data_IF_948544154923
#
_entry.id   IF_948544154923
#
_cell.length_a   1.000
_cell.length_b   1.000
_cell.length_c   1.000
_cell.angle_alpha   90.00
_cell.angle_beta   90.00
_cell.angle_gamma   90.00
#
_symmetry.space_group_name_H-M   'P 1'
#
loop_
_entity.id
_entity.type
_entity.pdbx_description
1 polymer ?
#
# COMPACT_ATOMS: atom_id res chain seq x y z
N UNK A 1 -5.30 -2.77 13.81
CA UNK A 1 -4.03 -1.89 13.30
C UNK A 1 -3.80 -2.52 11.95
N UNK A 2 -4.25 -1.58 10.69
CA UNK A 2 -3.15 -1.94 9.37
C UNK A 2 -2.04 -1.62 9.14
N UNK A 3 -1.65 -1.85 8.33
CA UNK A 3 -0.18 -1.43 7.63
C UNK A 3 -0.56 -1.04 6.60
N UNK A 4 0.18 0.13 6.87
CA UNK A 4 -0.23 1.04 5.71
C UNK A 4 0.78 1.12 4.13
N UNK A 5 0.68 1.03 3.28
CA UNK A 5 1.59 1.24 2.46
C UNK A 5 1.22 2.22 1.45
N UNK A 6 2.08 3.15 0.63
CA UNK A 6 1.84 4.35 -0.19
C UNK A 6 2.49 4.04 -1.35
N UNK A 7 2.13 3.82 -2.42
CA UNK A 7 2.47 3.45 -3.76
C UNK A 7 2.71 4.97 -4.73
N UNK A 8 3.57 5.26 -5.04
CA UNK A 8 3.71 7.12 -5.64
C UNK A 8 5.27 6.76 -6.53
N UNK A 9 5.65 7.71 -7.42
CA UNK A 9 6.81 7.36 -7.96
C UNK A 9 7.91 8.36 -7.55
N UNK A 10 8.34 7.98 -5.93
CA UNK A 10 9.18 8.45 -5.12
C UNK A 10 10.23 8.29 -6.12
N UNK A 11 11.02 9.30 -5.54
CA UNK A 11 12.61 9.50 -6.28
C UNK A 11 13.67 8.26 -6.37
N UNK A 12 14.06 8.34 -7.58
CA UNK A 12 14.45 6.34 -7.70
C UNK A 12 16.09 6.82 -6.76
N UNK A 13 16.63 7.73 -6.55
CA UNK A 13 17.98 8.41 -6.00
C UNK A 13 17.90 8.22 -4.34
N UNK A 14 16.43 8.43 -3.51
CA UNK A 14 16.61 8.15 -1.98
C UNK A 14 16.29 6.73 -1.58
N UNK A 15 17.17 6.32 -0.55
CA UNK A 15 17.19 5.19 0.25
C UNK A 15 16.06 5.14 1.38
N UNK A 16 15.89 6.76 1.95
CA UNK A 16 14.79 6.63 3.22
C UNK A 16 14.15 7.60 2.85
N UNK A 17 12.85 8.05 3.48
CA UNK A 17 11.75 8.45 3.20
C UNK A 17 12.24 10.05 3.93
N UNK A 18 13.03 9.92 4.36
CA UNK A 18 13.74 11.11 5.17
C UNK A 18 14.75 11.79 3.93
N UNK A 19 15.34 11.54 2.85
CA UNK A 19 16.14 11.80 1.88
C UNK A 19 15.00 12.80 0.53
N UNK A 20 13.74 12.72 0.64
CA UNK A 20 12.72 13.26 0.41
C UNK A 20 12.79 14.61 0.22
N UNK A 21 13.28 15.57 -0.59
CA UNK A 21 12.96 16.81 -0.76
C UNK A 21 11.68 17.49 -0.15
N UNK A 22 11.96 18.44 0.72
CA UNK A 22 10.93 19.27 1.00
C UNK A 22 9.67 19.66 -0.04
N UNK A 23 10.40 19.88 -1.09
CA UNK A 23 9.87 20.75 -2.48
C UNK A 23 9.62 20.04 -3.63
N UNK A 24 9.76 18.42 -3.13
CA UNK A 24 9.36 17.50 -4.16
C UNK A 24 7.62 17.10 -3.92
N UNK A 25 7.44 17.06 -5.52
CA UNK A 25 5.81 16.94 -5.51
C UNK A 25 6.05 15.25 -6.41
N UNK A 26 4.99 14.50 -5.74
CA UNK A 26 4.86 13.47 -6.77
C UNK A 26 4.29 13.55 -8.11
N UNK A 27 4.61 13.13 -8.78
CA UNK A 27 3.99 12.66 -10.64
C UNK A 27 3.49 11.74 -10.78
N UNK A 28 1.98 11.78 -11.52
CA UNK A 28 1.13 11.03 -11.72
C UNK A 28 1.48 10.11 -12.47
N UNK A 29 1.07 8.91 -11.65
CA UNK A 29 1.43 7.22 -12.10
C UNK A 29 0.12 6.99 -12.63
N UNK A 30 -1.01 7.60 -13.44
CA UNK A 30 -2.09 7.47 -13.92
C UNK A 30 -3.26 7.72 -13.85
N UNK A 31 -4.09 7.67 -14.26
CA UNK A 31 -5.79 8.00 -13.77
C UNK A 31 -6.56 6.68 -12.70
N UNK A 32 -7.44 7.67 -12.07
CA UNK A 32 -7.49 7.01 -10.99
C UNK A 32 -8.51 5.31 -11.27
N UNK A 33 -9.12 4.91 -12.31
CA UNK A 33 -9.52 3.96 -13.69
C UNK A 33 -8.79 3.03 -13.78
N UNK A 34 -7.28 3.55 -14.21
CA UNK A 34 -6.05 2.48 -14.49
C UNK A 34 -6.07 1.88 -13.66
N UNK A 35 -5.83 2.80 -11.96
CA UNK A 35 -5.68 2.02 -10.71
C UNK A 35 -6.54 1.14 -10.31
N UNK A 36 -7.54 1.68 -10.14
CA UNK A 36 -9.18 0.68 -10.15
C UNK A 36 -8.70 -0.58 -10.58
N UNK A 37 -8.58 0.02 -12.04
CA UNK A 37 -8.24 -1.64 -13.19
C UNK A 37 -7.31 -2.62 -12.46
N UNK A 38 -5.93 -2.25 -12.39
CA UNK A 38 -4.83 -2.96 -11.83
C UNK A 38 -4.67 -3.50 -10.62
N UNK A 39 -5.71 -2.80 -9.19
CA UNK A 39 -5.84 -3.25 -8.25
C UNK A 39 -6.97 -4.67 -8.21
N UNK A 40 -8.14 -4.68 -9.10
CA UNK A 40 -8.86 -5.45 -9.71
C UNK A 40 -8.67 -6.64 -9.97
N UNK A 41 -7.25 -6.64 -10.98
CA UNK A 41 -6.40 -7.51 -11.79
C UNK A 41 -6.05 -8.34 -10.57
N UNK A 42 -5.83 -7.65 -9.78
CA UNK A 42 -4.53 -8.50 -8.56
C UNK A 42 -5.34 -9.15 -7.50
N UNK A 43 -6.28 -8.71 -6.87
CA UNK A 43 -7.55 -8.87 -5.94
C UNK A 43 -8.51 -9.30 -6.61
N UNK A 44 -8.98 -10.42 -6.19
CA UNK A 44 -10.18 -11.10 -6.89
C UNK A 44 -11.50 -10.61 -6.22
N UNK A 45 -11.78 -10.25 -5.33
CA UNK A 45 -13.05 -10.20 -4.42
C UNK A 45 -12.99 -8.03 -3.91
N UNK A 46 -12.45 -7.53 -5.32
CA UNK A 46 -12.45 -5.95 -5.10
C UNK A 46 -13.83 -5.30 -4.94
N UNK A 47 -14.03 -5.18 -4.00
CA UNK A 47 -15.63 -4.11 -3.80
C UNK A 47 -15.59 -2.58 -3.57
N UNK A 48 -16.15 -1.80 -4.61
CA UNK A 48 -15.80 -0.21 -4.42
C UNK A 48 -17.81 0.66 -4.46
N UNK A 49 -17.13 1.37 -3.27
CA UNK A 49 -17.99 2.32 -2.77
C UNK A 49 -18.59 3.21 -3.87
N UNK A 50 -19.37 3.71 -3.95
CA UNK A 50 -19.68 5.21 -3.97
C UNK A 50 -19.05 6.19 -3.71
N UNK A 51 -18.49 6.01 -2.60
CA UNK A 51 -17.45 7.48 -2.50
C UNK A 51 -16.06 7.00 -2.73
N UNK A 52 -15.72 5.84 -3.47
CA UNK A 52 -14.42 5.72 -4.08
C UNK A 52 -13.40 4.67 -3.01
N UNK A 53 -14.43 3.91 -2.12
CA UNK A 53 -13.57 3.22 -0.95
C UNK A 53 -13.69 1.77 -1.16
N UNK A 54 -12.30 1.23 -2.05
CA UNK A 54 -12.62 0.12 -2.25
C UNK A 54 -11.92 -0.58 -1.29
N UNK A 55 -12.60 -2.39 -1.12
CA UNK A 55 -12.70 -3.20 -0.09
C UNK A 55 -12.10 -4.81 -0.74
N UNK A 56 -11.25 -5.45 -0.30
CA UNK A 56 -11.28 -6.83 -1.22
C UNK A 56 -10.51 -7.50 -0.20
N UNK A 57 -10.33 -8.90 -0.29
CA UNK A 57 -9.36 -9.93 0.43
C UNK A 57 -8.35 -10.57 -0.76
N UNK A 58 -7.14 -10.88 -0.27
CA UNK A 58 -6.30 -11.48 -0.81
C UNK A 58 -5.51 -12.93 0.42
N UNK A 59 -5.12 -13.33 0.06
CA UNK A 59 -4.67 -14.36 0.67
C UNK A 59 -4.30 -14.53 2.60
N UNK A 60 -5.15 -14.52 3.13
CA UNK A 60 -4.23 -14.25 4.77
C UNK A 60 -4.67 -12.73 5.53
N UNK A 61 -4.74 -11.81 4.37
CA UNK A 61 -5.13 -9.68 4.66
C UNK A 61 -6.69 -10.04 3.83
N UNK A 62 -7.05 -8.95 4.39
CA UNK A 62 -7.84 -7.39 3.88
C UNK A 62 -7.03 -6.40 3.51
N UNK A 63 -7.71 -5.89 2.33
CA UNK A 63 -7.26 -4.50 1.98
C UNK A 63 -7.99 -3.73 1.66
N UNK A 64 -7.73 -2.15 1.99
CA UNK A 64 -8.59 -1.32 1.78
C UNK A 64 -7.88 -0.39 0.86
N UNK A 65 -8.60 0.75 0.18
CA UNK A 65 -7.91 1.54 -0.50
C UNK A 65 -9.17 3.08 -0.71
N UNK A 66 -8.30 3.94 -0.86
CA UNK A 66 -9.77 5.07 -1.58
C UNK A 66 -9.03 5.48 -2.88
N UNK A 67 -9.94 5.76 -3.68
CA UNK A 67 -9.76 6.39 -4.81
C UNK A 67 -10.94 7.00 -5.10
N UNK A 68 -11.09 8.35 -4.85
CA UNK A 68 -12.63 9.06 -4.60
C UNK A 68 -12.81 10.21 -6.11
N UNK A 69 -11.25 9.93 -6.94
CA UNK A 69 -11.22 10.62 -7.91
C UNK A 69 -12.14 9.83 -9.31
N UNK A 70 -12.61 10.59 -10.23
CA UNK A 70 -13.27 9.80 -11.56
C UNK A 70 -12.22 9.19 -12.01
N UNK A 71 -12.91 8.24 -13.21
CA UNK A 71 -11.47 7.04 -13.83
C UNK A 71 -10.77 7.71 -14.58
N UNK A 72 -11.13 9.23 -14.90
CA UNK A 72 -10.44 10.11 -16.23
C UNK A 72 -9.46 11.22 -15.39
N UNK A 73 -9.54 11.24 -14.39
CA UNK A 73 -8.43 12.21 -13.23
C UNK A 73 -7.29 11.28 -13.12
N UNK A 74 -6.25 12.31 -13.38
CA UNK A 74 -5.03 11.91 -13.09
C UNK A 74 -4.89 11.62 -11.48
N UNK A 75 -4.12 11.13 -10.89
CA UNK A 75 -3.49 10.42 -9.58
C UNK A 75 -2.06 10.51 -9.22
N UNK A 76 -1.58 11.03 -8.39
CA UNK A 76 -0.40 10.78 -8.39
C UNK A 76 0.47 9.73 -7.23
N UNK A 77 -0.54 8.66 -6.40
CA UNK A 77 -0.48 7.96 -5.77
C UNK A 77 -1.83 7.28 -5.08
N UNK A 78 -1.44 6.07 -4.80
CA UNK A 78 -2.54 5.98 -3.97
C UNK A 78 -1.92 4.81 -2.40
N UNK A 79 -3.44 4.60 -1.46
CA UNK A 79 -2.84 4.07 -0.08
C UNK A 79 -3.38 2.47 0.20
N UNK A 80 -2.32 1.57 0.26
CA UNK A 80 -3.17 0.79 0.78
C UNK A 80 -2.94 0.35 1.88
N UNK A 81 -4.55 -0.27 2.66
CA UNK A 81 -4.66 -0.42 4.22
C UNK A 81 -4.60 -2.18 4.32
N UNK A 82 -3.58 -2.67 4.49
CA UNK A 82 -3.55 -4.18 4.77
C UNK A 82 -3.94 -4.27 6.11
N UNK A 83 -4.50 -5.77 6.43
CA UNK A 83 -5.03 -6.40 7.86
C UNK A 83 -4.97 -7.35 7.94
N UNK A 84 -4.45 -7.95 8.26
CA UNK A 84 -3.88 -9.59 8.75
C UNK A 84 -2.94 -9.96 8.15
N UNK A 85 -2.53 -11.32 8.01
CA UNK A 85 -1.23 -11.76 7.48
C UNK A 85 -0.86 -12.09 6.23
N UNK A 86 -0.21 -13.29 5.55
CA UNK A 86 -0.04 -13.75 4.29
C UNK A 86 1.08 -12.45 3.49
N UNK A 87 0.45 -12.60 2.35
CA UNK A 87 1.05 -11.72 0.95
C UNK A 87 1.22 -10.66 1.05
N UNK A 88 0.75 -9.65 1.63
CA UNK A 88 -0.01 -7.85 1.83
C UNK A 88 1.58 -7.66 0.53
N UNK A 89 2.90 -7.55 1.14
CA UNK A 89 3.77 -7.02 1.15
C UNK A 89 4.33 -7.14 -1.05
N UNK A 90 3.74 -8.55 -1.34
CA UNK A 90 4.44 -8.98 -2.40
C UNK A 90 3.16 -8.48 -3.57
N UNK A 91 1.79 -8.26 -3.01
CA UNK A 91 0.97 -7.38 -3.71
C UNK A 91 1.26 -5.56 -3.49
N UNK A 92 1.26 -5.09 -2.74
CA UNK A 92 2.19 -4.30 -3.14
C UNK A 92 3.03 -3.51 -3.92
N UNK A 93 4.08 -4.63 -4.03
CA UNK A 93 5.06 -4.51 -4.82
C UNK A 93 4.69 -4.70 -6.15
N UNK A 94 3.67 -5.79 -6.43
CA UNK A 94 3.37 -5.78 -8.29
C UNK A 94 2.87 -4.76 -8.25
N UNK A 95 2.01 -3.90 -7.72
CA UNK A 95 1.29 -2.79 -7.99
C UNK A 95 1.79 -2.12 -8.22
N UNK A 96 3.23 -1.65 -7.29
CA UNK A 96 4.31 -0.29 -7.50
C UNK A 96 4.88 -0.72 -8.84
N UNK A 97 5.01 -1.91 -9.20
CA UNK A 97 5.70 -2.49 -10.57
C UNK A 97 5.08 -2.09 -11.53
N UNK A 98 3.84 -1.91 -11.52
CA UNK A 98 2.89 -1.83 -12.93
C UNK A 98 2.67 -0.63 -13.33
N UNK A 99 3.17 0.29 -12.21
CA UNK A 99 2.86 2.02 -12.49
C UNK A 99 4.32 2.68 -12.52
N UNK A 100 5.86 1.95 -12.76
CA UNK A 100 6.93 2.44 -12.55
C UNK A 100 7.38 2.99 -11.41
N UNK A 101 6.42 2.76 -9.63
CA UNK A 101 6.41 3.57 -8.88
C UNK A 101 7.29 2.95 -7.65
N UNK A 102 6.88 3.36 -6.38
CA UNK A 102 7.68 2.67 -5.04
C UNK A 102 6.86 2.13 -4.51
N UNK A 103 7.11 1.50 -3.39
CA UNK A 103 5.83 1.24 -2.20
C UNK A 103 6.67 1.46 -0.83
N UNK A 104 6.05 2.43 -0.25
CA UNK A 104 6.40 3.17 1.36
C UNK A 104 5.86 2.10 2.25
N UNK A 105 6.32 1.09 3.18
CA UNK A 105 5.50 0.47 4.30
C UNK A 105 6.10 1.43 5.55
N UNK A 106 5.35 1.30 6.50
CA UNK A 106 5.80 1.44 7.91
C UNK A 106 7.35 2.53 7.38
N UNK A 107 7.57 3.37 7.10
CA UNK A 107 8.69 4.75 6.83
C UNK A 107 10.03 3.71 6.00
N UNK A 108 9.67 2.46 5.44
CA UNK A 108 10.63 1.75 4.60
C UNK A 108 10.48 1.23 3.45
N UNK A 109 11.20 1.85 2.20
CA UNK A 109 10.78 1.33 1.03
C UNK A 109 10.85 -0.12 0.75
N UNK A 110 9.89 -0.67 0.29
CA UNK A 110 9.76 -2.53 -0.22
C UNK A 110 10.55 -2.74 -1.12
N UNK A 111 11.82 -3.18 -1.00
CA UNK A 111 12.45 -3.86 -2.08
C UNK A 111 12.41 -5.81 -2.25
N UNK A 112 12.34 -5.67 -3.37
CA UNK A 112 11.90 -7.65 -3.92
C UNK A 112 12.89 -8.34 -2.61
N UNK A 113 13.95 -7.99 -2.59
CA UNK A 113 14.61 -8.48 -1.32
C UNK A 113 14.12 -8.41 0.18
N UNK A 114 13.24 -7.65 0.67
CA UNK A 114 13.15 -7.41 1.90
C UNK A 114 11.98 -6.54 2.35
N UNK A 115 10.86 -6.51 1.36
CA UNK A 115 9.55 -6.28 1.07
C UNK A 115 8.84 -7.64 2.63
N UNK A 116 9.40 -8.80 2.69
CA UNK A 116 9.03 -10.04 3.19
C UNK A 116 9.24 -9.04 5.11
N UNK A 117 10.13 -9.02 5.26
CA UNK A 117 11.21 -8.71 6.55
C UNK A 117 10.30 -7.59 6.86
N UNK A 118 9.62 -6.73 6.42
CA UNK A 118 9.16 -4.89 6.54
C UNK A 118 7.96 -5.50 6.86
N UNK A 119 6.97 -6.47 6.41
CA UNK A 119 5.33 -7.10 6.63
C UNK A 119 5.92 -7.64 8.45
N UNK A 120 6.73 -8.93 8.39
CA UNK A 120 7.01 -9.55 9.16
C UNK A 120 7.09 -8.77 10.73
N UNK A 121 8.18 -7.58 10.26
CA UNK A 121 8.08 -6.79 11.20
C UNK A 121 7.11 -5.99 11.94
N UNK A 122 6.42 -5.33 10.83
CA UNK A 122 4.66 -4.94 11.34
C UNK A 122 3.79 -5.71 11.96
N UNK A 123 3.70 -7.01 11.39
CA UNK A 123 3.57 -8.05 12.42
C UNK A 123 3.86 -8.17 13.69
N UNK A 124 4.70 -8.35 13.97
CA UNK A 124 5.88 -8.69 15.49
C UNK A 124 5.45 -7.35 16.35
N UNK A 125 5.53 -6.73 15.69
CA UNK A 125 4.71 -4.93 16.61
C UNK A 125 3.34 -4.69 16.85
N UNK A 126 2.69 -5.46 15.60
CA UNK A 126 0.62 -5.37 15.80
C UNK A 126 0.94 -6.24 16.84
N UNK A 127 1.70 -7.23 17.52
CA UNK A 127 1.16 -8.47 17.70
C UNK A 127 1.46 -8.15 19.21
N UNK A 128 3.28 -7.40 19.44
CA UNK A 128 3.10 -6.97 20.86
C UNK A 128 2.18 -5.85 21.20
N UNK A 129 2.08 -4.91 20.07
CA UNK A 129 1.10 -3.76 20.91
C UNK A 129 -0.51 -4.43 20.94
N UNK A 130 -0.99 -5.61 20.46
CA UNK A 130 -2.05 -5.62 20.59
C UNK A 130 -2.33 -6.65 21.44
N UNK A 131 -1.20 -7.28 22.49
CA UNK A 131 -1.24 -8.03 23.78
C UNK A 131 -2.16 -7.39 24.54
N UNK A 132 -3.46 -8.06 25.58
CA UNK A 132 -3.76 -7.71 26.48
C UNK A 132 -2.98 -7.32 27.25
N UNK A 133 -3.41 -6.68 28.20
CA UNK A 133 -2.63 -6.36 29.69
C UNK A 133 -2.88 -7.44 30.52
N UNK A 134 -1.53 -8.23 31.40
CA UNK A 134 -2.51 -9.16 32.19
C UNK A 134 -3.62 -8.22 32.77
N UNK A 135 -4.82 -8.94 33.33
CA UNK A 135 -5.56 -8.42 34.26
C UNK A 135 -5.23 -9.02 35.94
N UNK A 136 -4.64 -7.84 36.52
CA UNK A 136 -4.19 -7.91 38.07
C UNK A 136 -5.56 -8.10 38.90
#
# INVERSE_FOLDING_TARGET
MSWDVFVMRFPKHVTTPAEIPADWHPEDIGTAGEVRAAIDALVADMAWGSDGWGQGTGDGFSVETSLREPDDAPVNGFTLMFRGGGDAANLAMALAARFDARALGSGVFLEPDSAGDAFDSWQRYRDHALRPRPRQ
#
